data_IF_981104378251
#
_entry.id   IF_981104378251
#
_cell.length_a   1.000
_cell.length_b   1.000
_cell.length_c   1.000
_cell.angle_alpha   90.00
_cell.angle_beta   90.00
_cell.angle_gamma   90.00
#
_symmetry.space_group_name_H-M   'P 1'
#
loop_
_entity.id
_entity.type
_entity.pdbx_description
1 polymer ?
#
# COMPACT_ATOMS: atom_id res chain seq x y z
N UNK A 1 10.94 15.89 31.68
CA UNK A 1 10.89 16.03 30.51
C UNK A 1 11.87 15.73 29.73
N UNK A 2 12.92 14.57 29.00
CA UNK A 2 13.94 14.67 28.33
C UNK A 2 13.25 15.34 27.00
N UNK A 3 13.74 16.21 26.10
CA UNK A 3 13.38 16.32 24.33
C UNK A 3 14.01 15.09 24.03
N UNK A 4 13.31 14.22 23.30
CA UNK A 4 14.15 13.63 21.96
C UNK A 4 14.66 14.37 21.32
N UNK A 5 15.69 13.98 20.96
CA UNK A 5 16.63 14.67 19.57
C UNK A 5 15.71 14.42 18.17
N UNK A 6 15.32 15.06 17.46
CA UNK A 6 14.88 15.24 16.27
C UNK A 6 15.84 15.04 15.50
N UNK A 7 16.35 13.59 14.80
CA UNK A 7 17.18 13.14 13.91
C UNK A 7 16.30 13.73 12.74
N UNK A 8 15.91 14.58 11.74
CA UNK A 8 15.79 14.62 10.47
C UNK A 8 16.09 13.60 9.42
N UNK A 9 15.64 12.67 9.02
CA UNK A 9 16.58 12.18 8.83
C UNK A 9 16.26 12.13 7.11
N UNK A 10 17.36 12.67 6.30
CA UNK A 10 18.11 12.60 4.77
C UNK A 10 17.59 11.30 3.90
N UNK A 11 16.32 10.78 3.18
CA UNK A 11 16.31 9.64 2.54
C UNK A 11 16.86 9.80 1.16
N UNK A 12 18.06 9.76 1.06
CA UNK A 12 18.88 9.64 0.06
C UNK A 12 18.69 8.24 -0.95
N UNK A 13 18.22 7.79 -1.53
CA UNK A 13 17.92 6.40 -2.38
C UNK A 13 18.77 7.01 -3.72
N UNK A 14 20.24 6.20 -3.42
CA UNK A 14 20.70 5.64 -4.57
C UNK A 14 20.68 4.48 -4.96
N UNK A 15 20.42 4.18 -6.43
CA UNK A 15 20.28 3.48 -7.16
C UNK A 15 21.38 3.18 -8.71
N UNK A 16 22.31 1.90 -8.29
CA UNK A 16 23.47 1.29 -8.88
C UNK A 16 22.99 1.16 -10.46
N UNK A 17 23.23 1.59 -11.51
CA UNK A 17 22.71 0.71 -12.87
C UNK A 17 23.60 0.08 -12.97
N UNK A 18 23.03 -1.64 -13.11
CA UNK A 18 23.58 -2.44 -13.74
C UNK A 18 24.04 -2.30 -14.90
N UNK A 19 25.09 -1.87 -15.45
CA UNK A 19 25.17 -2.11 -16.94
C UNK A 19 25.58 -3.52 -17.41
N UNK A 20 24.40 -4.52 -17.95
CA UNK A 20 25.17 -5.53 -18.65
C UNK A 20 25.94 -5.26 -19.71
N UNK A 21 27.15 -5.16 -19.58
CA UNK A 21 28.31 -5.34 -20.36
C UNK A 21 28.69 -6.65 -21.15
N UNK A 22 27.86 -7.50 -22.22
CA UNK A 22 28.36 -8.30 -22.96
C UNK A 22 29.96 -7.94 -23.68
N UNK A 23 30.41 -9.53 -23.22
CA UNK A 23 32.09 -9.03 -23.58
C UNK A 23 31.37 -10.27 -25.33
N UNK A 24 32.23 -9.31 -26.69
CA UNK A 24 31.69 -9.53 -27.71
C UNK A 24 33.47 -9.40 -28.29
N UNK A 25 34.41 -10.20 -28.35
CA UNK A 25 35.64 -9.85 -28.99
C UNK A 25 36.18 -9.55 -30.33
N UNK A 26 37.39 -8.72 -30.71
CA UNK A 26 38.21 -9.14 -31.85
C UNK A 26 37.69 -8.60 -33.21
N UNK A 27 38.15 -7.49 -33.71
CA UNK A 27 39.28 -7.14 -34.74
C UNK A 27 39.27 -7.05 -36.33
N UNK A 28 39.16 -6.10 -37.13
CA UNK A 28 39.39 -6.21 -38.49
C UNK A 28 39.12 -5.21 -39.15
N UNK A 29 40.10 -4.00 -38.64
CA UNK A 29 40.84 -2.99 -39.77
C UNK A 29 40.00 -1.91 -40.91
N UNK A 30 40.72 -1.11 -40.89
CA UNK A 30 39.68 0.23 -42.09
C UNK A 30 39.67 0.87 -43.13
N UNK A 31 38.89 0.89 -44.44
CA UNK A 31 39.29 1.58 -45.55
C UNK A 31 38.68 2.46 -45.41
N UNK A 32 39.34 3.68 -46.82
CA UNK A 32 39.22 4.92 -46.74
C UNK A 32 38.28 5.79 -47.75
N UNK A 33 38.05 7.04 -47.60
CA UNK A 33 37.21 8.02 -48.77
C UNK A 33 35.95 7.92 -48.65
N UNK A 34 35.39 9.40 -49.30
CA UNK A 34 35.63 10.25 -48.92
C UNK A 34 34.89 11.37 -50.19
N UNK A 35 34.58 12.58 -49.75
CA UNK A 35 33.97 13.68 -51.07
C UNK A 35 32.59 13.46 -51.54
N UNK A 36 31.94 14.18 -52.02
CA UNK A 36 31.85 16.04 -51.76
C UNK A 36 30.19 16.07 -51.78
N UNK A 37 29.89 17.29 -51.70
CA UNK A 37 29.45 18.62 -52.21
C UNK A 37 27.83 18.55 -52.36
N UNK A 38 26.44 19.28 -52.38
CA UNK A 38 25.76 19.41 -53.14
C UNK A 38 25.54 20.81 -53.43
N UNK A 39 24.97 22.01 -53.61
CA UNK A 39 23.16 21.63 -53.90
C UNK A 39 22.93 22.20 -54.82
N UNK A 40 21.56 21.93 -55.06
CA UNK A 40 20.36 22.64 -56.12
C UNK A 40 18.72 22.76 -55.83
N UNK A 41 18.59 24.23 -55.84
CA UNK A 41 17.28 24.77 -55.53
C UNK A 41 16.55 25.58 -56.66
N UNK A 42 15.26 25.69 -56.31
CA UNK A 42 14.18 26.89 -56.79
C UNK A 42 13.06 26.67 -58.02
N UNK A 43 12.16 25.80 -57.51
CA UNK A 43 10.47 26.78 -58.14
C UNK A 43 9.97 26.45 -59.16
N UNK A 44 8.77 26.30 -59.38
CA UNK A 44 7.46 27.08 -59.55
C UNK A 44 6.58 26.93 -60.22
N UNK A 45 5.17 26.61 -59.76
CA UNK A 45 3.92 27.14 -60.01
C UNK A 45 2.96 25.64 -60.50
N UNK A 46 1.81 25.40 -60.77
CA UNK A 46 1.04 26.76 -60.38
C UNK A 46 -0.75 26.25 -60.98
N UNK A 47 -1.45 25.71 -60.25
CA UNK A 47 -3.07 26.30 -60.12
C UNK A 47 -3.93 25.94 -60.98
N UNK A 48 -5.68 25.42 -60.78
CA UNK A 48 -6.80 25.49 -61.67
C UNK A 48 -7.04 23.78 -62.13
N UNK A 49 -8.55 23.70 -62.16
CA UNK A 49 -9.65 23.89 -60.98
C UNK A 49 -10.47 22.74 -61.37
N UNK A 50 -11.55 22.63 -60.27
CA UNK A 50 -12.62 22.03 -60.83
C UNK A 50 -13.76 21.29 -61.39
N UNK A 51 -14.31 20.54 -60.91
CA UNK A 51 -15.20 19.86 -61.90
C UNK A 51 -16.17 18.95 -60.81
N UNK A 52 -17.40 19.28 -60.29
CA UNK A 52 -18.76 18.43 -59.81
C UNK A 52 -19.99 17.85 -60.09
N UNK A 53 -20.30 16.47 -59.60
CA UNK A 53 -21.79 16.54 -59.79
C UNK A 53 -22.43 15.32 -59.50
N UNK A 54 -23.12 15.03 -58.13
CA UNK A 54 -24.14 14.30 -58.16
C UNK A 54 -23.79 12.65 -58.18
N UNK A 55 -24.26 12.17 -56.72
CA UNK A 55 -25.15 11.54 -55.89
C UNK A 55 -25.79 9.92 -56.50
N UNK A 56 -25.57 8.99 -56.38
CA UNK A 56 -27.43 8.12 -55.62
C UNK A 56 -26.48 6.98 -54.70
N UNK A 57 -27.36 6.53 -53.82
CA UNK A 57 -27.54 5.34 -52.62
C UNK A 57 -28.29 4.52 -52.92
N UNK A 58 -28.18 3.40 -52.65
CA UNK A 58 -29.17 2.31 -52.73
C UNK A 58 -29.04 0.82 -52.43
N UNK A 59 -29.21 0.65 -51.27
CA UNK A 59 -28.65 -0.74 -50.07
C UNK A 59 -29.23 -2.27 -50.98
N UNK A 60 -28.44 -3.12 -50.90
CA UNK A 60 -28.77 -4.70 -51.19
C UNK A 60 -29.41 -5.30 -49.85
N UNK A 61 -30.17 -6.48 -49.79
CA UNK A 61 -30.24 -7.00 -48.65
C UNK A 61 -30.90 -8.58 -48.93
N UNK A 62 -30.62 -9.91 -48.43
CA UNK A 62 -30.77 -11.20 -48.68
C UNK A 62 -30.04 -12.41 -48.16
N UNK A 63 -30.14 -13.01 -47.75
CA UNK A 63 -30.59 -14.21 -47.26
C UNK A 63 -30.73 -16.00 -47.37
N UNK A 64 -30.80 -16.56 -46.55
CA UNK A 64 -32.34 -16.66 -44.99
C UNK A 64 -32.02 -18.12 -44.43
N UNK A 65 -32.44 -18.50 -43.87
CA UNK A 65 -32.47 -19.77 -42.80
C UNK A 65 -31.09 -20.56 -41.62
N UNK A 66 -31.51 -21.27 -40.88
CA UNK A 66 -33.15 -21.94 -40.61
C UNK A 66 -32.60 -22.50 -39.13
N UNK A 67 -33.55 -23.22 -38.42
CA UNK A 67 -33.68 -23.54 -36.96
C UNK A 67 -33.34 -24.59 -36.57
N UNK A 68 -32.99 -24.94 -35.17
CA UNK A 68 -33.48 -26.08 -34.59
C UNK A 68 -33.58 -25.60 -33.00
N UNK A 69 -35.05 -26.05 -32.77
CA UNK A 69 -34.75 -26.28 -30.89
C UNK A 69 -35.41 -27.76 -30.38
N UNK A 70 -34.77 -28.38 -29.29
CA UNK A 70 -35.51 -29.70 -28.64
C UNK A 70 -35.31 -29.31 -27.94
N UNK A 71 -37.05 -29.80 -26.85
CA UNK A 71 -37.25 -29.95 -25.59
C UNK A 71 -37.84 -31.28 -25.18
N UNK A 72 -37.29 -31.72 -24.35
CA UNK A 72 -37.95 -32.77 -23.47
C UNK A 72 -38.00 -32.89 -21.85
N UNK A 73 -38.78 -32.79 -21.20
CA UNK A 73 -39.53 -32.94 -19.65
C UNK A 73 -39.35 -34.12 -19.28
N UNK A 74 -39.54 -34.83 -17.92
CA UNK A 74 -40.74 -35.21 -17.38
C UNK A 74 -39.91 -35.53 -15.85
N UNK A 75 -40.99 -35.81 -14.55
CA UNK A 75 -41.19 -36.52 -13.60
C UNK A 75 -39.84 -36.32 -12.83
N UNK A 76 -39.82 -36.21 -11.27
CA UNK A 76 -41.07 -36.34 -10.47
C UNK A 76 -41.24 -37.33 -9.47
N UNK A 77 -40.69 -37.52 -7.97
CA UNK A 77 -40.98 -38.74 -7.31
C UNK A 77 -40.75 -37.46 -5.47
N UNK A 78 -41.74 -37.65 -4.95
CA UNK A 78 -41.53 -36.94 -3.69
C UNK A 78 -41.56 -38.30 -2.91
N UNK A 79 -40.58 -37.90 -1.48
CA UNK A 79 -40.66 -38.98 -0.37
C UNK A 79 -40.84 -37.28 0.79
N UNK A 80 -41.87 -38.06 1.82
CA UNK A 80 -42.20 -37.45 2.88
C UNK A 80 -41.70 -38.03 4.11
N UNK A 81 -41.18 -37.84 5.23
CA UNK A 81 -41.59 -38.37 6.69
C UNK A 81 -40.30 -37.59 7.45
N UNK A 82 -40.28 -37.59 8.51
CA UNK A 82 -41.42 -37.18 9.62
C UNK A 82 -40.91 -37.70 10.67
N UNK A 83 -41.28 -36.69 11.85
CA UNK A 83 -40.50 -35.94 13.39
C UNK A 83 -40.87 -37.48 14.11
N UNK A 84 -40.12 -37.55 15.10
CA UNK A 84 -40.48 -37.94 16.35
C UNK A 84 -39.31 -37.41 17.57
N UNK A 85 -39.32 -37.00 18.51
CA UNK A 85 -38.70 -36.65 19.58
C UNK A 85 -38.63 -38.15 20.79
N UNK A 86 -37.69 -38.61 21.49
CA UNK A 86 -37.22 -39.53 22.10
C UNK A 86 -36.42 -38.66 23.60
N UNK A 87 -36.48 -38.56 24.67
CA UNK A 87 -35.98 -38.69 26.07
C UNK A 87 -35.79 -39.66 26.72
N UNK A 88 -34.28 -39.74 27.48
CA UNK A 88 -33.99 -40.86 28.69
C UNK A 88 -32.46 -40.23 29.12
N UNK A 89 -31.80 -40.93 29.88
CA UNK A 89 -32.08 -39.92 31.56
C UNK A 89 -30.83 -40.97 32.33
N UNK A 90 -30.92 -40.09 32.96
CA UNK A 90 -29.20 -40.79 34.35
C UNK A 90 -28.82 -40.12 35.16
N UNK A 91 -29.33 -40.17 36.09
CA UNK A 91 -28.86 -39.64 37.20
C UNK A 91 -28.32 -39.99 39.19
N UNK A 92 -27.86 -38.91 39.73
CA UNK A 92 -26.96 -39.00 40.70
C UNK A 92 -25.58 -38.85 40.81
N UNK A 93 -24.98 -38.07 42.07
CA UNK A 93 -25.44 -37.65 43.22
C UNK A 93 -25.18 -37.32 44.50
N UNK A 94 -24.70 -36.65 44.95
CA UNK A 94 -24.47 -35.87 46.16
C UNK A 94 -22.80 -36.09 46.89
N UNK A 95 -21.97 -35.37 47.62
CA UNK A 95 -22.36 -34.35 48.81
C UNK A 95 -21.82 -33.09 48.80
N UNK A 96 -21.82 -32.30 49.87
CA UNK A 96 -22.38 -32.07 50.83
C UNK A 96 -20.75 -31.95 51.53
N UNK A 97 -20.30 -30.58 52.46
CA UNK A 97 -20.79 -29.44 53.75
C UNK A 97 -20.21 -28.96 54.25
N UNK A 98 -20.78 -27.82 54.26
CA UNK A 98 -19.76 -26.72 55.87
C UNK A 98 -18.89 -25.81 55.47
N UNK A 99 -18.55 -24.78 56.01
CA UNK A 99 -19.54 -23.90 57.02
C UNK A 99 -19.07 -22.62 57.49
N UNK A 100 -19.95 -22.05 57.77
CA UNK A 100 -20.09 -20.37 57.89
C UNK A 100 -19.46 -19.81 59.41
N UNK A 101 -18.95 -18.70 59.48
CA UNK A 101 -18.08 -18.23 60.70
C UNK A 101 -17.84 -17.46 60.88
N UNK A 102 -18.25 -16.15 61.56
CA UNK A 102 -18.09 -14.49 61.65
C UNK A 102 -17.96 -14.03 63.22
N UNK A 103 -16.55 -13.33 63.12
CA UNK A 103 -16.95 -12.03 64.49
C UNK A 103 -15.73 -11.79 64.16
N UNK A 104 -15.19 -10.63 64.35
CA UNK A 104 -14.46 -9.19 64.70
C UNK A 104 -12.95 -9.69 65.37
N UNK A 105 -12.06 -8.14 65.24
CA UNK A 105 -12.47 -7.10 65.01
C UNK A 105 -10.90 -6.18 64.71
N UNK A 106 -10.86 -5.15 64.28
CA UNK A 106 -9.59 -4.22 64.64
C UNK A 106 -8.82 -4.00 63.01
N UNK A 107 -8.60 -3.05 62.64
CA UNK A 107 -7.41 -2.16 62.57
C UNK A 107 -6.20 -1.87 62.39
N UNK A 108 -5.61 -1.84 60.79
CA UNK A 108 -4.83 -1.29 60.38
C UNK A 108 -5.18 -0.59 58.54
N UNK A 109 -5.15 0.67 59.03
CA UNK A 109 -5.15 1.44 57.60
C UNK A 109 -4.14 1.62 56.95
N UNK A 110 -4.50 0.96 55.37
CA UNK A 110 -3.84 1.11 54.32
C UNK A 110 -4.72 1.65 53.28
N UNK A 111 -4.47 2.58 52.49
CA UNK A 111 -5.10 3.18 51.19
C UNK A 111 -4.77 2.10 50.19
N UNK A 112 -5.63 1.68 49.29
CA UNK A 112 -5.67 0.77 48.74
C UNK A 112 -6.57 1.43 47.13
N UNK A 113 -5.64 2.30 46.64
CA UNK A 113 -5.77 2.62 45.46
C UNK A 113 -6.21 1.76 44.13
N UNK A 114 -7.22 1.43 43.94
CA UNK A 114 -7.97 0.72 43.34
C UNK A 114 -7.54 1.41 41.70
N UNK A 115 -6.30 1.07 41.07
CA UNK A 115 -5.64 1.36 39.78
C UNK A 115 -6.91 0.47 39.11
N UNK A 116 -7.68 1.13 38.06
CA UNK A 116 -8.56 0.48 37.33
C UNK A 116 -7.28 0.20 35.91
N UNK A 117 -7.36 -1.17 35.79
CA UNK A 117 -6.70 -1.59 34.82
C UNK A 117 -6.83 -1.52 33.32
N UNK A 118 -7.54 -0.19 32.88
CA UNK A 118 -8.18 -0.07 31.52
C UNK A 118 -7.10 -0.67 30.74
N UNK A 119 -7.29 -1.48 30.27
CA UNK A 119 -6.69 -2.58 28.60
C UNK A 119 -7.77 -1.44 28.05
N UNK A 120 -7.26 -0.82 27.29
CA UNK A 120 -7.57 0.54 26.02
C UNK A 120 -7.40 -0.51 25.02
N UNK A 121 -8.79 -1.36 24.75
CA UNK A 121 -8.83 -1.70 23.45
C UNK A 121 -9.21 -0.98 22.51
N UNK A 122 -8.62 -1.54 20.93
CA UNK A 122 -8.63 -0.05 20.05
C UNK A 122 -9.63 0.62 19.64
N UNK A 123 -10.04 1.84 20.43
CA UNK A 123 -10.82 2.56 20.30
C UNK A 123 -10.19 3.83 19.18
N UNK A 124 -11.17 4.07 18.41
CA UNK A 124 -11.37 5.22 17.31
C UNK A 124 -10.92 6.30 18.21
N UNK A 125 -9.54 7.05 17.55
CA UNK A 125 -8.90 8.24 18.85
C UNK A 125 -10.54 9.46 18.58
N UNK A 126 -10.52 9.57 19.79
CA UNK A 126 -11.59 10.64 20.16
C UNK A 126 -12.00 11.91 19.57
N UNK A 127 -13.53 12.41 19.37
CA UNK A 127 -13.37 12.61 17.82
C UNK A 127 -12.43 13.85 17.58
N UNK A 128 -11.65 14.08 16.43
CA UNK A 128 -10.62 15.23 16.17
C UNK A 128 -11.00 16.29 16.10
N UNK A 129 -10.27 17.57 17.29
CA UNK A 129 -10.99 18.55 17.27
C UNK A 129 -9.56 19.26 16.79
N UNK A 130 -8.13 19.07 15.95
CA UNK A 130 -7.39 19.65 15.66
C UNK A 130 -7.48 20.41 14.26
N UNK A 131 -7.46 21.37 14.06
CA UNK A 131 -7.73 22.27 12.67
C UNK A 131 -6.64 22.00 11.97
N UNK A 132 -6.54 21.57 10.89
CA UNK A 132 -6.15 21.11 9.53
C UNK A 132 -4.49 21.46 9.30
N UNK A 133 -3.42 21.24 9.62
CA UNK A 133 -2.13 21.91 9.54
C UNK A 133 -1.36 21.51 8.56
N UNK A 134 -1.24 22.04 7.19
CA UNK A 134 0.18 22.05 6.37
C UNK A 134 1.33 22.33 7.15
N UNK A 135 1.93 21.46 6.48
CA UNK A 135 3.76 21.24 6.64
C UNK A 135 4.41 21.19 5.58
N UNK A 136 5.50 22.12 5.18
CA UNK A 136 5.99 22.29 4.08
C UNK A 136 7.72 22.11 4.49
N UNK A 137 8.01 22.06 5.49
CA UNK A 137 9.05 21.76 6.20
C UNK A 137 9.65 20.26 6.44
N UNK A 138 10.67 19.70 6.57
CA UNK A 138 10.69 18.22 6.71
C UNK A 138 10.58 18.04 7.70
N UNK A 139 10.16 17.23 9.05
CA UNK A 139 9.81 16.89 10.44
C UNK A 139 8.91 15.58 10.60
N UNK A 140 8.68 15.47 12.17
CA UNK A 140 7.78 14.66 12.58
C UNK A 140 7.00 15.32 13.60
N UNK A 141 5.90 15.03 13.98
CA UNK A 141 4.99 15.25 14.79
C UNK A 141 3.78 14.30 15.01
N UNK A 142 2.66 14.95 15.77
CA UNK A 142 1.36 14.55 16.09
C UNK A 142 0.32 14.84 15.37
N UNK A 143 -0.73 14.45 14.93
CA UNK A 143 -2.05 14.83 14.56
C UNK A 143 -2.88 14.56 14.77
N UNK A 144 -4.45 14.25 15.58
CA UNK A 144 -5.40 13.74 16.05
C UNK A 144 -4.85 12.17 16.27
N UNK A 145 -3.98 12.60 17.00
CA UNK A 145 -3.62 11.64 17.55
C UNK A 145 -2.60 10.61 17.07
N UNK A 146 -2.52 10.55 15.90
CA UNK A 146 -1.49 9.58 14.81
C UNK A 146 -0.28 10.36 14.99
N UNK A 147 1.10 9.72 14.57
CA UNK A 147 2.00 10.01 13.98
C UNK A 147 1.82 10.68 12.80
N UNK A 148 2.73 12.21 12.04
CA UNK A 148 2.90 12.19 10.82
C UNK A 148 4.43 12.65 10.89
N UNK A 149 4.89 12.33 9.25
CA UNK A 149 6.10 12.63 8.92
C UNK A 149 6.13 13.05 7.68
N UNK A 150 6.69 14.04 7.32
CA UNK A 150 6.50 14.87 6.13
C UNK A 150 8.22 14.90 5.73
N UNK A 151 8.64 14.67 4.38
CA UNK A 151 9.98 15.09 4.24
C UNK A 151 10.41 14.55 2.69
N UNK A 152 11.07 16.09 2.37
CA UNK A 152 11.56 15.83 0.61
C UNK A 152 13.47 15.99 0.87
N UNK A 153 13.81 15.85 -0.52
CA UNK A 153 15.30 16.05 -0.38
C UNK A 153 15.79 18.21 -1.41
N UNK A 154 14.56 17.81 -2.06
CA UNK A 154 14.79 18.88 -2.87
C UNK A 154 12.93 19.17 -3.83
N UNK A 155 12.83 20.37 -4.46
CA UNK A 155 11.55 20.86 -5.32
C UNK A 155 10.78 21.47 -4.33
N UNK A 156 9.30 21.45 -4.67
CA UNK A 156 7.78 21.82 -3.99
C UNK A 156 7.17 21.18 -3.50
N UNK A 157 6.46 20.95 -2.17
CA UNK A 157 5.18 20.33 -2.17
C UNK A 157 5.27 20.97 -0.41
N UNK A 158 4.21 20.15 0.21
CA UNK A 158 3.40 20.02 1.53
C UNK A 158 2.56 19.05 1.71
N UNK A 159 2.65 18.78 3.08
CA UNK A 159 1.31 17.96 3.30
C UNK A 159 0.40 18.63 4.38
N UNK A 160 -0.62 18.44 4.20
CA UNK A 160 -1.72 19.24 4.50
C UNK A 160 -2.19 17.65 5.87
N UNK A 161 -2.14 17.98 7.57
CA UNK A 161 -2.96 16.98 7.71
C UNK A 161 -4.20 17.18 7.85
N UNK A 162 -5.28 16.15 7.72
CA UNK A 162 -6.51 16.22 8.30
C UNK A 162 -7.19 15.54 9.60
N UNK A 163 -8.60 15.92 9.58
CA UNK A 163 -8.85 15.15 10.85
C UNK A 163 -9.37 13.76 10.61
N UNK A 164 -9.71 13.27 9.69
CA UNK A 164 -10.06 12.30 8.48
C UNK A 164 -8.74 11.54 7.58
N UNK A 165 -7.52 12.10 8.02
CA UNK A 165 -6.63 11.67 6.58
C UNK A 165 -5.37 12.64 6.70
N UNK A 166 -4.72 12.81 5.38
CA UNK A 166 -3.94 13.90 4.71
C UNK A 166 -4.01 14.00 3.39
N UNK A 167 -3.65 15.66 3.11
CA UNK A 167 -3.27 15.33 1.91
C UNK A 167 -2.18 16.02 1.44
N UNK A 168 -1.44 15.53 0.27
CA UNK A 168 0.24 16.38 -0.24
C UNK A 168 0.05 16.46 -1.26
N UNK A 169 0.65 17.15 -1.73
CA UNK A 169 1.42 17.78 -3.31
C UNK A 169 2.72 17.87 -3.36
N UNK A 170 2.87 17.47 -4.48
CA UNK A 170 4.19 17.66 -4.66
C UNK A 170 4.73 18.32 -6.57
N UNK A 171 5.69 18.84 -6.37
CA UNK A 171 6.09 19.49 -7.76
C UNK A 171 7.47 19.47 -8.10
N UNK A 172 7.97 18.45 -8.98
CA UNK A 172 9.66 18.92 -9.43
C UNK A 172 10.37 18.11 -8.23
N UNK A 173 9.84 17.42 -7.95
CA UNK A 173 11.11 16.67 -6.67
C UNK A 173 11.76 15.69 -7.04
N UNK A 174 12.98 15.43 -6.00
CA UNK A 174 13.56 14.36 -6.72
C UNK A 174 13.30 13.32 -5.98
N UNK A 175 12.75 12.99 -4.74
CA UNK A 175 12.36 11.96 -3.64
C UNK A 175 11.37 13.13 -2.91
N UNK A 176 10.24 12.40 -2.16
CA UNK A 176 9.29 12.92 -1.23
C UNK A 176 8.14 12.19 -0.78
N UNK A 177 8.26 11.97 0.50
CA UNK A 177 7.50 11.14 1.56
C UNK A 177 6.61 12.05 2.59
N UNK A 178 5.28 11.67 1.83
CA UNK A 178 3.78 12.39 3.19
C UNK A 178 3.35 10.79 3.86
N UNK A 179 3.72 11.16 5.11
CA UNK A 179 2.86 10.21 6.01
C UNK A 179 2.29 10.06 7.56
N UNK A 180 0.98 9.18 7.46
CA UNK A 180 0.23 9.46 8.54
C UNK A 180 0.33 7.99 9.34
N UNK A 181 0.73 7.98 10.73
CA UNK A 181 -0.04 6.49 11.09
C UNK A 181 0.53 6.20 12.58
N UNK A 182 0.59 4.77 13.27
CA UNK A 182 0.98 5.03 14.17
C UNK A 182 2.18 4.57 14.31
N UNK A 183 3.00 4.67 15.57
CA UNK A 183 4.40 4.99 15.83
C UNK A 183 4.65 4.69 17.72
N UNK A 184 4.66 3.45 18.25
CA UNK A 184 4.78 2.40 17.24
C UNK A 184 3.82 1.60 17.48
N UNK A 185 3.70 1.10 15.67
CA UNK A 185 2.61 0.47 14.96
C UNK A 185 2.26 -0.96 15.25
N UNK A 186 1.37 -1.52 15.28
CA UNK A 186 1.04 -2.79 15.79
C UNK A 186 0.52 -3.94 14.10
N UNK A 187 1.11 -5.65 14.33
CA UNK A 187 1.65 -6.50 13.66
C UNK A 187 -0.59 -6.43 13.63
N UNK A 188 -1.30 -6.14 14.24
CA UNK A 188 -2.56 -6.99 14.32
C UNK A 188 -3.89 -5.36 13.50
N UNK A 189 -2.82 -4.67 12.86
CA UNK A 189 -3.38 -3.36 12.78
C UNK A 189 -4.41 -3.64 11.47
N UNK A 190 -5.25 -2.94 11.31
CA UNK A 190 -6.27 -2.91 9.69
C UNK A 190 -6.45 -1.22 9.83
N UNK A 191 -5.66 -1.18 7.89
CA UNK A 191 -6.02 0.28 7.47
C UNK A 191 -6.91 -0.21 6.69
N UNK A 192 -8.11 1.21 6.75
CA UNK A 192 -9.23 1.32 5.79
C UNK A 192 -8.86 2.60 5.47
N UNK A 193 -8.80 2.66 3.76
CA UNK A 193 -8.18 3.91 3.29
C UNK A 193 -9.17 4.25 2.02
N UNK A 194 -9.18 5.62 1.77
CA UNK A 194 -10.16 6.12 0.34
C UNK A 194 -8.97 6.90 -0.08
N UNK A 195 -8.57 7.04 -1.48
CA UNK A 195 -7.53 8.23 -2.07
C UNK A 195 -7.97 8.92 -3.04
N UNK A 196 -7.84 10.12 -3.16
CA UNK A 196 -8.15 10.63 -4.38
C UNK A 196 -6.23 11.04 -5.02
N UNK A 197 -5.85 9.84 -5.80
CA UNK A 197 -4.48 9.54 -5.91
C UNK A 197 -3.87 10.05 -7.29
N UNK A 198 -3.60 11.14 -7.98
CA UNK A 198 -3.22 11.65 -8.81
C UNK A 198 -1.75 12.02 -9.38
N UNK A 199 -0.68 11.14 -9.15
CA UNK A 199 0.77 11.24 -9.78
C UNK A 199 0.63 11.62 -10.96
N UNK A 200 1.84 12.21 -11.63
CA UNK A 200 2.46 12.69 -12.37
C UNK A 200 3.90 12.29 -12.64
N UNK A 201 4.20 11.27 -13.03
CA UNK A 201 5.48 10.08 -13.03
C UNK A 201 5.53 9.15 -11.93
N UNK A 202 6.82 8.80 -11.23
CA UNK A 202 7.13 7.91 -10.14
C UNK A 202 6.55 8.49 -8.89
N UNK A 203 5.47 7.44 -8.17
CA UNK A 203 4.66 7.49 -7.10
C UNK A 203 4.36 6.41 -6.54
N UNK A 204 4.20 6.06 -5.24
CA UNK A 204 3.30 5.16 -4.91
C UNK A 204 2.17 5.52 -3.55
N UNK A 205 1.44 4.33 -3.53
CA UNK A 205 0.37 4.72 -2.59
C UNK A 205 0.45 3.19 -2.08
N UNK A 206 0.82 3.33 -0.41
CA UNK A 206 1.37 2.04 0.52
C UNK A 206 1.05 2.45 1.74
N UNK A 207 0.75 1.14 2.57
CA UNK A 207 1.03 1.23 3.98
C UNK A 207 2.55 1.10 4.01
N UNK A 208 3.63 1.75 5.00
CA UNK A 208 4.78 1.75 4.99
C UNK A 208 5.47 1.49 6.73
N UNK A 209 6.15 1.09 6.48
CA UNK A 209 7.09 1.33 7.98
C UNK A 209 8.28 0.73 8.40
N UNK A 210 8.46 0.38 9.64
CA UNK A 210 10.03 -0.25 9.80
C UNK A 210 10.05 -1.37 10.51
N UNK A 211 10.75 -1.57 10.72
CA UNK A 211 11.20 -2.89 12.54
C UNK A 211 12.71 -2.57 12.79
N UNK A 212 12.46 -2.91 13.88
CA UNK A 212 14.05 -2.78 14.74
C UNK A 212 14.61 -3.90 15.16
N UNK A 213 15.99 -4.76 14.73
CA UNK A 213 16.35 -5.98 15.15
C UNK A 213 15.90 -7.42 14.62
N UNK A 214 15.42 -7.27 13.37
CA UNK A 214 16.69 -7.03 12.34
C UNK A 214 15.70 -5.69 11.64
N UNK A 215 16.69 -4.75 11.53
CA UNK A 215 16.19 -3.48 10.96
C UNK A 215 15.76 -3.73 9.36
N UNK A 216 14.41 -3.75 8.95
CA UNK A 216 13.68 -4.01 7.71
C UNK A 216 12.58 -2.96 7.77
N UNK A 217 13.08 -2.41 6.65
CA UNK A 217 11.93 -1.25 5.66
C UNK A 217 10.67 -1.66 4.79
N UNK A 218 9.60 -1.60 4.90
CA UNK A 218 8.73 -2.62 4.28
C UNK A 218 7.41 -1.81 3.79
N UNK A 219 6.86 -2.40 2.51
CA UNK A 219 6.03 -1.86 1.78
C UNK A 219 4.72 -2.29 1.86
N UNK A 220 3.34 -2.02 1.85
CA UNK A 220 2.45 -2.79 1.00
C UNK A 220 1.47 -1.61 0.39
N UNK A 221 2.03 -1.81 -1.19
CA UNK A 221 1.96 -1.15 -2.18
C UNK A 221 0.04 -1.48 -2.93
N UNK A 222 -0.43 -0.51 -2.83
CA UNK A 222 -1.95 -1.09 -3.59
C UNK A 222 -2.00 -0.26 -4.90
N UNK A 223 -1.25 1.13 -5.05
CA UNK A 223 -1.70 2.01 -6.08
C UNK A 223 0.31 2.59 -6.53
N UNK A 224 0.20 2.80 -8.07
CA UNK A 224 1.73 3.66 -8.38
C UNK A 224 1.56 4.40 -9.24
N UNK A 225 2.37 5.41 -9.80
CA UNK A 225 2.58 6.26 -11.25
C UNK A 225 2.71 5.55 -12.25
N UNK A 226 4.04 6.11 -12.79
CA UNK A 226 4.24 5.46 -13.92
C UNK A 226 5.04 4.23 -13.79
N UNK A 227 5.38 3.52 -13.02
CA UNK A 227 6.60 2.25 -12.54
C UNK A 227 5.66 1.44 -11.18
N UNK A 228 6.11 0.46 -11.63
CA UNK A 228 5.29 -0.50 -10.56
C UNK A 228 6.77 -1.15 -9.58
N UNK A 229 6.91 -0.37 -8.38
CA UNK A 229 7.83 -1.25 -7.31
C UNK A 229 8.07 -2.77 -7.58
N UNK A 230 8.92 -3.45 -7.04
CA UNK A 230 10.73 -2.80 -6.91
C UNK A 230 10.79 -2.73 -8.01
N UNK A 231 10.82 -2.92 -9.27
CA UNK A 231 11.12 -3.53 -10.70
C UNK A 231 11.39 -4.76 -10.68
N UNK A 232 10.43 -5.53 -10.03
CA UNK A 232 10.33 -6.93 -10.42
C UNK A 232 11.88 -8.21 -9.54
N UNK A 233 12.57 -7.30 -9.54
CA UNK A 233 13.77 -8.11 -8.76
C UNK A 233 13.48 -8.80 -7.65
N UNK A 234 14.40 -10.19 -6.81
CA UNK A 234 13.71 -10.62 -5.53
C UNK A 234 12.69 -11.52 -4.98
N UNK A 235 11.99 -11.76 -6.29
CA UNK A 235 10.39 -12.31 -6.40
C UNK A 235 10.62 -13.38 -5.27
N UNK A 236 9.99 -13.67 -4.51
CA UNK A 236 9.67 -14.69 -2.98
C UNK A 236 8.38 -15.45 -3.29
N UNK A 237 6.91 -14.75 -4.12
CA UNK A 237 5.93 -15.78 -3.79
C UNK A 237 4.68 -14.51 -3.96
N UNK A 238 3.73 -14.89 -3.47
CA UNK A 238 2.51 -14.37 -3.52
C UNK A 238 1.86 -14.43 -2.65
N UNK A 239 0.64 -13.36 -1.97
CA UNK A 239 -0.28 -13.52 -1.02
C UNK A 239 -1.40 -13.21 -1.73
N UNK A 240 -2.73 -13.57 -1.55
CA UNK A 240 -3.61 -13.30 -1.51
C UNK A 240 -4.37 -12.22 -0.24
N UNK A 241 -4.68 -10.89 -0.50
CA UNK A 241 -5.45 -10.13 1.33
C UNK A 241 -6.48 -9.50 0.56
N UNK A 242 -7.61 -9.06 1.15
CA UNK A 242 -8.62 -8.07 1.29
C UNK A 242 -9.53 -7.85 -0.33
N UNK A 243 -9.05 -9.22 -1.10
CA UNK A 243 -9.76 -9.08 -2.46
C UNK A 243 -8.62 -8.75 -3.27
N UNK A 244 -7.83 -8.63 -2.91
CA UNK A 244 -6.71 -8.25 -3.86
C UNK A 244 -4.95 -9.44 -4.26
N UNK A 245 -4.87 -9.78 -5.18
CA UNK A 245 -3.46 -10.85 -5.04
C UNK A 245 -1.86 -10.07 -4.92
N UNK A 246 -0.96 -9.88 -4.50
CA UNK A 246 -0.09 -9.19 -4.16
C UNK A 246 1.35 -10.09 -4.45
N UNK A 247 2.30 -9.53 -5.34
CA UNK A 247 3.64 -10.31 -5.32
C UNK A 247 4.38 -9.72 -4.23
N UNK A 248 5.04 -10.86 -4.20
CA UNK A 248 6.04 -10.49 -2.60
C UNK A 248 7.69 -10.39 -3.27
N UNK A 249 8.25 -9.18 -2.59
CA UNK A 249 9.74 -9.29 -3.01
C UNK A 249 10.65 -9.12 -1.60
N UNK A 250 11.34 -9.35 -2.18
CA UNK A 250 12.47 -9.32 -0.88
C UNK A 250 14.09 -8.25 -1.48
N UNK A 251 14.30 -7.39 -1.46
CA UNK A 251 15.28 -6.39 -1.86
C UNK A 251 16.21 -6.12 -0.89
N UNK A 252 17.56 -5.43 -0.79
CA UNK A 252 18.49 -5.62 -0.49
C UNK A 252 19.58 -3.84 -0.40
N UNK A 253 19.21 -2.74 0.22
CA UNK A 253 19.71 -1.34 0.46
C UNK A 253 20.99 -1.36 1.38
N UNK A 254 21.82 -1.40 0.25
CA UNK A 254 23.77 -1.18 0.86
C UNK A 254 23.85 0.20 1.19
N UNK A 255 24.51 0.23 2.79
CA UNK A 255 25.01 1.75 2.96
C UNK A 255 23.78 3.08 2.73
N UNK A 256 21.98 2.70 3.09
CA UNK A 256 21.82 3.52 2.94
C UNK A 256 21.60 4.17 3.76
N UNK A 257 20.22 5.46 3.75
CA UNK A 257 19.86 5.79 5.19
C UNK A 257 18.59 5.01 5.30
N UNK A 258 18.54 5.36 7.12
CA UNK A 258 17.46 4.17 7.81
C UNK A 258 17.03 5.13 8.71
N UNK A 259 15.89 4.82 9.69
CA UNK A 259 15.67 5.02 10.68
C UNK A 259 16.86 4.54 11.93
N UNK A 260 17.86 4.01 11.80
CA UNK A 260 19.12 3.65 12.38
C UNK A 260 20.21 4.73 11.91
N UNK A 261 20.12 5.41 11.01
CA UNK A 261 21.92 6.25 10.29
C UNK A 261 22.06 5.27 8.64
N UNK A 262 22.98 5.48 8.53
CA UNK A 262 24.04 4.64 6.91
C UNK A 262 23.63 3.21 7.48
N UNK A 263 22.53 2.36 6.75
CA UNK A 263 23.08 1.02 7.33
C UNK A 263 22.91 0.25 6.20
N UNK A 264 22.76 -1.32 6.45
CA UNK A 264 22.57 -1.78 5.39
C UNK A 264 21.44 -2.93 5.29
N UNK A 265 20.41 -2.74 5.01
CA UNK A 265 18.94 -3.60 4.86
C UNK A 265 18.27 -4.37 4.40
N UNK A 266 17.63 -4.92 4.28
CA UNK A 266 16.21 -5.59 3.41
C UNK A 266 15.09 -4.36 3.61
N UNK A 267 14.42 -4.63 2.30
CA UNK A 267 13.29 -4.16 2.25
C UNK A 267 12.27 -5.08 1.59
N UNK A 268 10.96 -5.12 2.35
CA UNK A 268 9.79 -6.26 2.49
C UNK A 268 9.17 -5.51 1.26
N UNK A 269 8.23 -6.29 0.61
CA UNK A 269 7.36 -5.95 -0.65
C UNK A 269 6.31 -6.76 -0.42
N UNK A 270 4.65 -6.28 -0.51
CA UNK A 270 3.78 -6.50 -1.02
C UNK A 270 3.34 -5.61 -1.67
N UNK A 271 3.22 -6.03 -3.36
CA UNK A 271 2.65 -5.10 -4.26
C UNK A 271 1.59 -5.73 -5.21
N UNK A 272 0.18 -4.69 -5.03
CA UNK A 272 -0.89 -6.04 -5.77
C UNK A 272 -0.45 -5.63 -7.19
N UNK A 273 -1.07 -6.56 -8.21
CA UNK A 273 -1.19 -7.12 -9.44
C UNK A 273 -1.76 -5.84 -10.18
N UNK A 274 -2.59 -5.49 -9.66
CA UNK A 274 -4.00 -4.34 -9.96
C UNK A 274 -3.82 -3.35 -9.30
N UNK A 275 -3.76 -1.99 -9.38
CA UNK A 275 -4.06 -0.75 -8.92
C UNK A 275 -5.34 -0.66 -8.32
N UNK A 276 -5.05 -0.48 -6.76
CA UNK A 276 -6.39 0.37 -6.06
C UNK A 276 -5.94 1.46 -5.80
N UNK A 277 -6.93 2.15 -5.42
CA UNK A 277 -7.12 3.68 -4.48
C UNK A 277 -7.87 3.64 -3.16
N UNK A 278 -8.72 3.03 -2.89
CA UNK A 278 -9.56 2.46 -1.58
C UNK A 278 -9.44 0.83 -1.02
N UNK A 279 -9.78 0.43 -0.07
CA UNK A 279 -10.10 -0.61 0.48
C UNK A 279 -9.57 -0.27 1.75
N UNK A 280 -9.51 -2.12 2.48
CA UNK A 280 -8.69 -2.46 3.18
C UNK A 280 -7.55 -3.05 3.15
N UNK A 281 -6.39 -2.77 4.07
CA UNK A 281 -5.61 -3.42 4.27
C UNK A 281 -5.14 -4.14 5.56
N UNK A 282 -5.26 -5.59 5.50
CA UNK A 282 -4.83 -6.79 6.78
C UNK A 282 -3.48 -6.13 6.78
N UNK A 283 -2.98 -5.65 7.41
CA UNK A 283 -1.44 -5.88 7.67
C UNK A 283 -0.65 -7.19 8.39
N UNK A 284 -1.77 -7.70 9.21
CA UNK A 284 -1.73 -9.00 9.84
C UNK A 284 -1.30 -10.23 8.07
N UNK A 285 -1.62 -10.31 7.64
CA UNK A 285 -2.30 -11.11 6.76
C UNK A 285 -0.70 -11.05 5.40
N UNK A 286 -0.09 -9.74 5.26
CA UNK A 286 0.98 -9.56 4.74
C UNK A 286 2.75 -9.98 5.62
N UNK A 287 2.17 -9.86 6.77
CA UNK A 287 3.60 -10.28 7.82
C UNK A 287 3.18 -11.42 8.24
N UNK A 288 2.56 -11.96 8.53
CA UNK A 288 2.26 -13.52 8.33
C UNK A 288 2.69 -14.63 7.03
N UNK A 289 2.23 -13.96 5.58
CA UNK A 289 3.10 -14.34 4.27
C UNK A 289 4.35 -14.49 4.08
N UNK A 290 5.08 -12.84 4.77
CA UNK A 290 6.46 -12.82 4.48
C UNK A 290 7.00 -13.87 5.45
N UNK A 291 6.50 -14.17 6.76
CA UNK A 291 7.03 -15.41 7.78
C UNK A 291 7.06 -16.37 7.16
N UNK A 292 6.24 -17.09 6.40
CA UNK A 292 5.92 -18.01 5.75
C UNK A 292 7.40 -18.40 4.62
N UNK A 293 7.92 -17.17 4.12
CA UNK A 293 8.67 -17.17 2.87
C UNK A 293 10.08 -17.21 3.40
N UNK A 294 10.18 -16.84 5.00
CA UNK A 294 11.29 -17.19 5.61
C UNK A 294 11.92 -15.17 5.76
N UNK A 295 10.88 -14.89 5.60
CA UNK A 295 11.36 -13.21 5.52
C UNK A 295 10.74 -12.54 7.03
N UNK A 296 11.57 -12.76 8.00
CA UNK A 296 11.00 -12.38 9.71
C UNK A 296 11.77 -11.06 9.81
N UNK A 297 10.15 -10.57 10.40
CA UNK A 297 10.18 -8.86 10.80
C UNK A 297 10.62 -8.93 11.85
N UNK A 298 11.48 -7.22 12.55
CA UNK A 298 11.59 -6.97 13.58
C UNK A 298 11.05 -6.78 14.19
N UNK A 299 11.18 -5.82 15.82
CA UNK A 299 9.90 -5.29 16.54
C UNK A 299 9.32 -4.11 15.81
N UNK A 300 8.56 -4.06 15.57
CA UNK A 300 7.99 -2.69 14.48
C UNK A 300 8.25 -1.35 15.10
N UNK A 301 8.59 -0.56 14.08
CA UNK A 301 8.56 0.97 14.65
C UNK A 301 7.38 1.66 14.12
N UNK A 302 6.46 1.59 13.26
CA UNK A 302 5.88 2.21 12.75
C UNK A 302 4.97 1.45 11.66
N UNK A 303 3.62 2.09 11.64
CA UNK A 303 2.66 1.31 10.53
C UNK A 303 1.93 2.78 9.87
N UNK A 304 2.28 2.92 9.07
CA UNK A 304 1.97 4.46 8.52
C UNK A 304 1.22 4.33 6.91
N UNK A 305 0.05 4.85 6.69
CA UNK A 305 -0.20 5.11 5.04
C UNK A 305 0.42 6.86 5.12
N UNK A 306 0.91 5.91 3.31
CA UNK A 306 1.80 6.28 2.63
C UNK A 306 1.92 7.00 1.28
N UNK A 307 1.88 8.50 1.32
CA UNK A 307 2.35 8.60 -0.44
C UNK A 307 3.77 8.57 -0.12
N UNK A 308 4.48 8.36 -1.52
CA UNK A 308 5.85 8.89 -1.80
C UNK A 308 5.98 8.93 -3.20
N UNK A 309 6.81 10.15 -3.89
CA UNK A 309 6.98 10.75 -5.22
C UNK A 309 8.20 10.84 -5.51
N UNK A 310 8.78 10.28 -6.42
CA UNK A 310 10.06 10.36 -6.72
C UNK A 310 10.37 10.99 -8.50
N UNK A 311 11.30 12.08 -8.60
CA UNK A 311 11.07 12.53 -10.14
C UNK A 311 10.02 13.01 -10.94
N UNK A 312 8.75 13.21 -9.73
CA UNK A 312 7.73 13.97 -10.60
C UNK A 312 6.86 15.03 -9.70
N UNK A 313 5.96 15.30 -10.51
CA UNK A 313 4.80 15.95 -10.03
C UNK A 313 3.51 14.89 -9.44
N UNK A 314 2.49 15.82 -8.96
CA UNK A 314 1.17 15.38 -8.43
C UNK A 314 0.74 15.61 -6.59
N UNK A 315 -0.13 14.90 -6.87
CA UNK A 315 -1.12 15.12 -5.68
C UNK A 315 -2.19 14.13 -5.07
N UNK A 316 -2.56 13.81 -3.80
CA UNK A 316 -3.01 12.66 -3.27
C UNK A 316 -3.90 13.32 -2.31
N UNK A 317 -5.32 12.81 -2.20
CA UNK A 317 -5.61 13.33 -0.81
C UNK A 317 -6.46 11.99 -0.28
N UNK A 318 -5.87 11.62 0.61
CA UNK A 318 -5.71 9.97 1.47
C UNK A 318 -6.69 10.78 2.62
N UNK A 319 -7.75 9.42 2.60
CA UNK A 319 -8.68 9.77 3.92
C UNK A 319 -7.89 8.26 4.30
N UNK A 320 -8.13 8.15 6.01
CA UNK A 320 -7.29 6.87 6.74
C UNK A 320 -8.13 6.37 8.00
N UNK A 321 -8.25 5.49 8.32
CA UNK A 321 -8.55 4.57 9.67
C UNK A 321 -7.39 3.82 9.86
N UNK A 322 -7.24 3.32 11.48
CA UNK A 322 -6.34 2.60 12.01
C UNK A 322 -6.96 1.87 13.06
N UNK A 323 -7.03 0.77 12.98
CA UNK A 323 -8.17 -0.09 14.04
C UNK A 323 -7.40 -1.12 14.39
#
# INVERSE_FOLDING_TARGET
>A
MRLASLQTFTLVLGFAVVGCAGSDDSSGDPGSGGSSAGPGSVTTGGVTSSGVTTTTTTTTTSGAGGSDASSSATTGVTTSSGATTTTTSGAGGSDGTGGAGATTSAGATTSAGATTSSSSTGGMPAACTEPDREVCNNGTNTHCGYTYEYWKDSGSGCLTNKSDGFSVDWNNINNLLGRKGLRPGSKDQIVTYEANYRPNGNSYLCVYGWTKGPLIEYYIVDSWGTWRPPGGEGFMGTVDSDGGSYDIYRTERRNQPSIEGTATFYQFWSVRKEKRTSGTITVANHFNAWQRLGMNLGSLYEVSMTVEGYQSSGQADVKFSME
#
